data_IF_893637349533
#
_entry.id   IF_893637349533
#
_cell.length_a   1.000
_cell.length_b   1.000
_cell.length_c   1.000
_cell.angle_alpha   90.00
_cell.angle_beta   90.00
_cell.angle_gamma   90.00
#
_symmetry.space_group_name_H-M   'P 1'
#
loop_
_entity.id
_entity.type
_entity.pdbx_description
1 polymer ?
#
# COMPACT_ATOMS: atom_id res chain seq x y z
N UNK A 1 8.06 -2.23 -20.01
CA UNK A 1 7.14 -1.92 -19.11
C UNK A 1 6.69 -3.38 -18.94
N UNK A 2 6.38 -4.04 -18.12
CA UNK A 2 5.80 -5.27 -17.87
C UNK A 2 3.86 -5.13 -18.02
N UNK A 3 3.46 -6.00 -18.45
CA UNK A 3 1.86 -6.28 -18.44
C UNK A 3 1.28 -5.20 -17.34
N UNK A 4 1.91 -6.04 -15.87
CA UNK A 4 1.46 -5.82 -14.37
C UNK A 4 1.69 -3.79 -14.16
N UNK A 5 3.28 -3.42 -15.27
CA UNK A 5 3.45 -2.12 -14.85
C UNK A 5 2.58 -1.21 -15.26
N UNK A 6 1.81 -1.79 -16.68
CA UNK A 6 0.74 -0.94 -17.99
C UNK A 6 -0.16 -1.21 -17.16
N UNK A 7 -0.58 -1.84 -16.51
CA UNK A 7 -2.16 -2.24 -15.73
C UNK A 7 -1.89 -0.88 -14.45
N UNK A 8 -0.94 -0.75 -13.59
CA UNK A 8 -0.94 0.68 -12.62
C UNK A 8 -0.62 1.81 -13.64
N UNK A 9 0.30 1.77 -14.31
CA UNK A 9 0.19 2.92 -14.88
C UNK A 9 -1.17 3.48 -15.39
N UNK A 10 -2.20 2.59 -16.14
CA UNK A 10 -3.93 3.21 -16.53
C UNK A 10 -4.50 2.96 -15.07
N UNK A 11 -4.52 2.51 -14.34
CA UNK A 11 -5.14 2.56 -12.87
C UNK A 11 -5.04 4.16 -12.27
N UNK A 12 -3.69 4.68 -12.67
CA UNK A 12 -3.57 5.72 -12.12
C UNK A 12 -3.81 7.23 -12.72
N UNK A 13 -4.49 6.35 -14.03
CA UNK A 13 -5.43 7.53 -14.91
C UNK A 13 -6.65 7.13 -15.10
N UNK A 14 -6.91 6.61 -14.03
CA UNK A 14 -8.70 6.43 -13.96
C UNK A 14 -9.41 6.96 -13.10
N UNK A 15 -10.12 7.68 -13.00
CA UNK A 15 -10.37 8.05 -12.23
C UNK A 15 -12.01 7.79 -11.16
N UNK A 16 -12.42 6.78 -12.13
CA UNK A 16 -13.16 5.62 -11.15
C UNK A 16 -12.57 4.63 -10.10
N UNK A 17 -11.87 4.82 -9.31
CA UNK A 17 -11.54 4.18 -7.80
C UNK A 17 -11.98 2.30 -7.82
N UNK A 18 -13.31 2.04 -8.62
CA UNK A 18 -13.86 1.01 -8.40
C UNK A 18 -13.09 0.15 -10.24
N UNK A 19 -12.57 0.76 -10.66
CA UNK A 19 -12.26 0.59 -12.05
C UNK A 19 -10.69 0.59 -12.19
N UNK A 20 -10.12 1.90 -11.29
CA UNK A 20 -8.74 1.84 -10.50
C UNK A 20 -8.59 0.20 -10.03
N UNK A 21 -9.13 0.11 -9.19
CA UNK A 21 -8.62 -1.20 -7.72
C UNK A 21 -9.01 -2.42 -8.82
N UNK A 22 -9.67 -2.66 -9.98
CA UNK A 22 -9.61 -3.75 -10.58
C UNK A 22 -8.18 -3.91 -11.49
N UNK A 23 -8.04 -2.81 -12.03
CA UNK A 23 -6.56 -3.07 -12.55
C UNK A 23 -5.53 -2.72 -11.76
N UNK A 24 -5.25 -2.88 -10.67
CA UNK A 24 -4.29 -2.75 -9.52
C UNK A 24 -4.47 -4.15 -9.32
N UNK A 25 -5.88 -4.86 -8.87
CA UNK A 25 -6.06 -6.37 -8.54
C UNK A 25 -5.53 -6.93 -9.79
N UNK A 26 -5.49 -6.75 -11.41
CA UNK A 26 -5.14 -7.48 -12.32
C UNK A 26 -3.40 -7.48 -12.12
N UNK A 27 -2.53 -6.19 -12.00
CA UNK A 27 -1.34 -5.76 -11.83
C UNK A 27 -0.55 -6.96 -10.57
N UNK A 28 -1.19 -7.21 -9.19
CA UNK A 28 -0.57 -8.16 -8.35
C UNK A 28 -1.11 -9.63 -8.66
N UNK A 29 -1.91 -9.88 -9.36
CA UNK A 29 -2.20 -11.12 -10.15
C UNK A 29 -1.48 -11.56 -11.13
N UNK A 30 -0.52 -10.30 -12.11
CA UNK A 30 0.78 -10.71 -12.91
C UNK A 30 2.21 -10.41 -11.96
N UNK A 31 2.04 -9.45 -11.10
CA UNK A 31 3.36 -9.66 -10.53
C UNK A 31 2.29 -9.41 -8.83
N UNK A 32 3.31 -10.22 -7.95
CA UNK A 32 2.71 -10.75 -6.96
C UNK A 32 3.72 -9.57 -6.04
N UNK A 33 5.11 -8.87 -6.35
CA UNK A 33 5.42 -8.53 -5.63
C UNK A 33 6.37 -6.89 -6.08
N UNK A 34 4.89 -6.89 -7.05
CA UNK A 34 4.49 -5.49 -7.46
C UNK A 34 4.51 -4.59 -6.48
N UNK A 35 5.28 -3.51 -5.18
CA UNK A 35 4.89 -3.07 -4.07
C UNK A 35 4.13 -1.93 -4.65
N UNK A 36 4.20 -1.64 -5.60
CA UNK A 36 3.73 -0.24 -5.86
C UNK A 36 2.12 -0.60 -6.14
N UNK A 37 1.75 -1.23 -6.61
CA UNK A 37 0.21 -2.08 -6.93
C UNK A 37 -0.21 -1.90 -5.57
N UNK A 38 0.56 -2.43 -4.56
CA UNK A 38 -0.21 -2.47 -3.13
C UNK A 38 -0.55 -1.29 -2.38
N UNK A 39 0.84 -0.14 -2.53
CA UNK A 39 1.00 1.07 -2.69
C UNK A 39 -0.77 1.59 -3.12
N UNK A 40 -0.50 1.95 -3.98
CA UNK A 40 -2.34 2.56 -4.67
C UNK A 40 -3.60 2.36 -3.98
N UNK A 41 -3.71 0.60 -4.18
CA UNK A 41 -4.79 0.26 -3.30
C UNK A 41 -5.01 0.69 -2.11
N UNK A 42 -3.57 0.96 -1.10
CA UNK A 42 -4.01 1.51 0.22
C UNK A 42 -4.09 2.92 0.46
N UNK A 43 -3.68 3.55 -0.61
CA UNK A 43 -4.46 4.84 -1.29
C UNK A 43 -5.98 4.69 -1.49
N UNK A 44 -6.37 3.89 -2.12
CA UNK A 44 -7.54 3.94 -2.69
C UNK A 44 -8.64 3.53 -1.69
N UNK A 45 -7.93 2.48 -0.52
CA UNK A 45 -8.16 2.41 0.89
C UNK A 45 -9.02 3.64 1.57
N UNK A 46 -8.06 4.70 2.18
CA UNK A 46 -7.52 5.70 2.75
C UNK A 46 -8.78 6.30 2.19
N UNK A 47 -8.83 6.62 0.46
CA UNK A 47 -10.18 7.06 -0.27
C UNK A 47 -11.48 6.75 0.41
N UNK A 48 -11.30 5.13 0.76
CA UNK A 48 -13.17 5.00 1.21
C UNK A 48 -13.10 5.13 2.48
N UNK A 49 -12.01 5.59 3.24
CA UNK A 49 -12.34 5.56 4.92
C UNK A 49 -11.87 4.31 5.72
N UNK A 50 -11.63 3.12 4.81
CA UNK A 50 -10.99 1.53 5.32
C UNK A 50 -9.92 1.78 5.87
N UNK A 51 -9.35 2.40 7.25
CA UNK A 51 -8.05 2.66 7.82
C UNK A 51 -7.09 1.24 8.09
N UNK A 52 -7.92 0.08 8.31
CA UNK A 52 -7.38 -1.32 8.72
C UNK A 52 -7.34 -1.62 6.85
N UNK A 53 -7.92 -1.42 6.08
CA UNK A 53 -7.48 -2.15 4.73
C UNK A 53 -6.41 -1.40 4.22
N UNK A 54 -6.72 -0.10 4.68
CA UNK A 54 -4.98 1.02 3.80
C UNK A 54 -4.06 0.21 4.66
N UNK A 55 -3.99 0.22 6.03
CA UNK A 55 -2.77 0.05 7.21
C UNK A 55 -2.39 -1.37 6.25
N UNK A 56 -2.65 -2.50 6.40
CA UNK A 56 -2.76 -3.33 5.84
C UNK A 56 -2.15 -3.82 4.11
N UNK A 57 -2.67 -2.90 3.27
CA UNK A 57 -2.13 -2.62 2.07
C UNK A 57 -0.81 -2.02 1.87
N UNK A 58 -0.47 -0.54 2.59
CA UNK A 58 0.85 -0.27 2.66
C UNK A 58 1.89 -1.12 3.80
N UNK A 59 1.51 -1.85 4.59
CA UNK A 59 2.47 -2.97 4.88
C UNK A 59 2.58 -3.64 3.92
N UNK A 60 1.83 -4.05 3.21
CA UNK A 60 2.57 -5.11 1.86
C UNK A 60 3.14 -4.59 0.89
N UNK A 61 2.74 -3.19 0.70
CA UNK A 61 3.78 -2.65 -0.53
C UNK A 61 5.34 -2.40 0.12
N UNK A 62 5.45 -1.94 1.43
CA UNK A 62 6.85 -1.50 2.40
C UNK A 62 7.41 -2.59 2.28
N UNK A 63 6.92 -3.98 2.61
CA UNK A 63 7.65 -5.12 2.91
C UNK A 63 7.64 -5.70 1.34
N UNK A 64 7.11 -5.44 0.04
CA UNK A 64 7.72 -5.62 -0.98
C UNK A 64 8.61 -4.73 -1.81
N UNK A 65 8.89 -3.65 -0.81
CA UNK A 65 10.19 -2.76 -1.04
C UNK A 65 9.32 -1.64 -2.37
N UNK A 66 8.50 -1.19 -1.74
CA UNK A 66 7.85 0.03 -2.30
C UNK A 66 8.27 1.11 -1.22
N UNK A 67 9.79 1.50 -1.58
CA UNK A 67 9.83 2.62 -0.45
C UNK A 67 9.90 4.28 -1.05
N UNK A 68 9.06 4.35 -1.62
CA UNK A 68 8.14 5.77 -1.87
C UNK A 68 7.22 6.41 -0.33
N UNK A 69 7.58 7.40 -0.53
CA UNK A 69 7.62 8.03 1.46
C UNK A 69 6.00 8.49 1.82
N UNK A 70 5.20 8.34 0.09
CA UNK A 70 3.91 8.08 0.25
C UNK A 70 3.57 6.69 1.12
N UNK A 71 4.09 5.69 0.50
CA UNK A 71 3.25 4.61 1.42
C UNK A 71 3.91 4.32 2.71
N UNK A 72 5.30 4.87 3.12
CA UNK A 72 5.60 4.92 4.23
C UNK A 72 4.61 5.83 5.19
N UNK A 73 4.88 7.26 4.57
CA UNK A 73 3.68 7.91 5.13
C UNK A 73 2.13 7.35 5.56
N UNK A 74 1.53 7.06 4.43
CA UNK A 74 0.16 6.29 4.81
C UNK A 74 0.56 5.08 5.43
N UNK A 75 1.09 4.35 5.56
CA UNK A 75 1.02 3.51 6.52
C UNK A 75 1.04 4.10 7.88
N UNK A 76 2.15 5.16 8.58
CA UNK A 76 1.74 5.29 9.50
C UNK A 76 0.72 6.27 10.26
N UNK A 77 0.41 6.69 9.23
CA UNK A 77 -1.29 7.12 9.36
C UNK A 77 -2.59 6.29 9.66
N UNK A 78 -2.32 5.59 8.62
CA UNK A 78 -3.23 4.58 8.63
C UNK A 78 -3.44 2.93 10.15
N UNK A 79 -1.81 3.04 10.65
CA UNK A 79 -1.74 2.54 11.89
C UNK A 79 -2.04 3.23 12.89
N UNK A 80 -1.53 4.93 13.08
CA UNK A 80 -2.46 5.41 13.97
C UNK A 80 -3.81 5.54 14.01
N UNK A 81 -4.53 5.42 13.01
CA UNK A 81 -5.97 5.62 12.78
C UNK A 81 -6.77 4.35 13.30
N UNK A 82 -5.70 3.22 13.49
CA UNK A 82 -6.42 1.81 14.09
C UNK A 82 -6.19 1.73 15.94
N UNK A 83 -5.41 2.72 15.53
CA UNK A 83 -4.39 2.51 17.39
C UNK A 83 -3.44 2.02 17.66
N UNK A 84 -2.79 1.57 16.19
CA UNK A 84 -1.34 0.78 16.45
C UNK A 84 -0.10 2.21 16.71
N UNK A 85 -0.36 2.75 17.71
CA UNK A 85 0.28 3.77 17.44
C UNK A 85 2.00 3.41 18.17
N UNK A 86 2.65 2.38 18.76
CA UNK A 86 3.56 2.40 18.66
C UNK A 86 4.78 1.86 17.14
N UNK A 87 3.94 1.22 16.06
CA UNK A 87 3.81 0.96 15.19
C UNK A 87 4.10 2.06 14.20
N UNK A 88 3.50 2.91 14.55
CA UNK A 88 2.91 4.21 13.37
C UNK A 88 4.26 4.96 13.65
N UNK A 89 4.97 5.33 14.63
CA UNK A 89 6.05 6.26 15.05
C UNK A 89 6.50 5.19 14.59
N UNK A 90 7.55 3.77 14.85
CA UNK A 90 8.30 3.29 14.25
C UNK A 90 8.46 3.07 12.72
N UNK A 91 7.27 3.91 11.73
CA UNK A 91 7.53 3.72 10.71
C UNK A 91 7.76 5.04 10.18
N UNK A 92 7.20 5.72 11.07
CA UNK A 92 7.16 7.40 10.70
C UNK A 92 8.86 7.94 11.06
N UNK A 93 9.69 7.38 12.24
CA UNK A 93 10.90 7.58 12.31
C UNK A 93 11.88 6.28 11.76
N UNK A 94 11.25 5.50 11.10
CA UNK A 94 12.21 4.37 10.23
C UNK A 94 13.33 3.67 11.73
N UNK A 95 12.78 3.27 12.74
CA UNK A 95 13.22 2.57 13.44
C UNK A 95 12.68 0.91 13.16
N UNK A 96 13.34 0.03 13.84
CA UNK A 96 13.17 -1.10 13.93
C UNK A 96 11.69 -1.82 14.39
N UNK A 97 11.12 -2.12 13.09
CA UNK A 97 10.27 -2.78 13.32
C UNK A 97 9.99 -4.25 14.06
N UNK A 98 9.01 -4.75 14.50
CA UNK A 98 8.95 -5.67 15.23
C UNK A 98 9.09 -7.28 14.44
N UNK A 99 9.43 -8.50 14.71
CA UNK A 99 9.59 -9.38 14.11
C UNK A 99 8.35 -10.08 12.97
N UNK A 100 8.36 -10.30 11.57
CA UNK A 100 6.92 -10.48 11.09
C UNK A 100 6.46 -9.45 11.24
N UNK A 101 6.81 -7.95 11.47
CA UNK A 101 5.68 -6.95 10.55
C UNK A 101 6.00 -6.98 9.21
N UNK A 102 7.00 -7.28 8.35
CA UNK A 102 7.16 -7.28 6.97
C UNK A 102 7.00 -8.70 6.17
N UNK A 103 6.37 -9.79 7.03
CA UNK A 103 6.16 -11.17 6.75
C UNK A 103 4.61 -11.13 6.50
N UNK A 104 4.17 -11.75 5.07
CA UNK A 104 3.07 -11.42 4.58
C UNK A 104 2.40 -12.54 3.59
#
# INVERSE_FOLDING_TARGET
MSDAESKVARAMKTPDPAAADRLLLEAVCIDPELGVAYGLRGRLAVARGDAVAAAHHFRVAYARGDRADETRVGLALCLAAIGQVDLAERVRENLALPPGFEEL
#
